data_IF_594226094348
#
_entry.id   IF_594226094348
#
_cell.length_a   1.000
_cell.length_b   1.000
_cell.length_c   1.000
_cell.angle_alpha   90.00
_cell.angle_beta   90.00
_cell.angle_gamma   90.00
#
_symmetry.space_group_name_H-M   'P 1'
#
loop_
_entity.id
_entity.type
_entity.pdbx_description
1 polymer ?
#
# COMPACT_ATOMS: atom_id res chain seq x y z
N UNK A 1 -15.82 -8.31 13.31
CA UNK A 1 -16.30 -8.12 12.18
C UNK A 1 -16.62 -6.38 12.14
N UNK A 2 -15.22 -5.71 12.09
CA UNK A 2 -15.40 -4.52 11.75
C UNK A 2 -17.04 -3.40 11.56
N UNK A 3 -17.74 -2.44 12.34
CA UNK A 3 -19.05 -2.62 12.15
C UNK A 3 -19.22 -1.35 10.62
N UNK A 4 -18.06 -0.76 10.50
CA UNK A 4 -18.28 0.00 8.66
C UNK A 4 -18.10 -0.70 7.57
N UNK A 5 -18.62 -2.26 7.62
CA UNK A 5 -18.56 -3.20 6.62
C UNK A 5 -19.41 -3.39 6.48
N UNK A 6 -20.60 -3.22 6.83
CA UNK A 6 -21.86 -2.78 6.96
C UNK A 6 -22.89 -1.95 6.09
N UNK A 7 -21.72 -0.92 5.98
CA UNK A 7 -22.14 0.02 4.67
C UNK A 7 -22.24 -0.56 3.61
N UNK A 8 -20.61 -1.49 3.34
CA UNK A 8 -20.92 -2.28 1.76
C UNK A 8 -22.52 -2.73 1.33
N UNK A 9 -23.45 -1.80 0.68
CA UNK A 9 -24.37 -2.92 0.04
C UNK A 9 -24.29 -3.64 -1.09
N UNK A 10 -23.57 -3.27 -1.84
CA UNK A 10 -22.78 -4.02 -3.07
C UNK A 10 -21.17 -4.57 -2.84
N UNK A 11 -20.95 -5.60 -3.16
CA UNK A 11 -19.44 -6.13 -3.12
C UNK A 11 -18.59 -5.63 -3.91
N UNK A 12 -19.29 -5.34 -5.71
CA UNK A 12 -18.52 -4.76 -6.57
C UNK A 12 -18.28 -3.24 -6.35
N UNK A 13 -18.80 -2.62 -4.99
CA UNK A 13 -18.24 -1.00 -4.94
C UNK A 13 -16.83 -0.97 -3.79
N UNK A 14 -16.63 -1.99 -4.08
CA UNK A 14 -15.31 -2.27 -3.30
C UNK A 14 -14.98 -1.26 -1.92
N UNK A 15 -15.61 -1.46 -1.33
CA UNK A 15 -15.87 -0.78 -0.35
C UNK A 15 -14.28 -0.69 0.84
N UNK A 16 -13.67 0.13 1.04
CA UNK A 16 -12.51 0.05 1.88
C UNK A 16 -12.41 1.24 3.07
N UNK A 17 -11.73 0.98 3.86
CA UNK A 17 -11.57 1.84 5.06
C UNK A 17 -9.70 1.76 4.94
N UNK A 18 -9.89 3.36 4.77
CA UNK A 18 -8.63 3.49 4.53
C UNK A 18 -7.35 3.72 5.73
N UNK A 19 -6.08 3.26 5.76
CA UNK A 19 -5.06 3.62 6.69
C UNK A 19 -4.21 4.11 6.26
N UNK A 20 -3.58 5.52 6.95
CA UNK A 20 -2.34 6.46 6.64
C UNK A 20 -0.70 6.15 7.50
N UNK A 21 -0.02 5.85 6.39
CA UNK A 21 1.57 5.83 6.79
C UNK A 21 2.46 6.73 6.25
N UNK A 22 3.77 6.63 6.84
CA UNK A 22 4.67 7.42 5.96
C UNK A 22 5.80 6.94 6.73
N UNK A 23 6.97 7.07 5.43
CA UNK A 23 8.48 6.20 5.80
C UNK A 23 9.13 7.52 5.33
N UNK A 24 10.43 7.88 6.00
CA UNK A 24 11.30 8.70 5.50
C UNK A 24 12.71 7.89 5.17
N UNK A 25 12.46 7.31 3.70
CA UNK A 25 13.73 6.80 2.55
C UNK A 25 15.26 7.54 2.95
N UNK A 26 15.98 7.71 3.21
CA UNK A 26 17.52 8.23 2.94
C UNK A 26 18.13 7.60 1.91
N UNK A 27 17.90 8.34 0.80
CA UNK A 27 19.12 8.04 -0.56
C UNK A 27 20.12 9.04 -1.04
N UNK A 28 21.31 8.98 -0.75
CA UNK A 28 22.49 9.55 -0.61
C UNK A 28 21.91 10.82 0.84
N UNK A 29 22.19 11.80 0.56
CA UNK A 29 21.89 12.96 1.44
C UNK A 29 20.59 13.51 1.65
N UNK A 30 19.70 12.67 0.58
CA UNK A 30 18.49 12.90 0.59
C UNK A 30 17.49 12.52 1.50
N UNK A 31 16.54 12.89 2.03
CA UNK A 31 15.19 12.27 3.10
C UNK A 31 14.42 12.33 2.01
N UNK A 32 13.28 11.20 1.30
CA UNK A 32 12.87 11.13 0.67
C UNK A 32 11.27 10.96 1.21
N UNK A 33 10.16 11.29 1.62
CA UNK A 33 8.90 11.27 2.40
C UNK A 33 8.00 10.55 1.51
N UNK A 34 7.89 9.04 1.60
CA UNK A 34 6.91 7.94 0.80
C UNK A 34 5.53 8.16 1.98
N UNK A 35 4.30 8.07 1.37
CA UNK A 35 3.16 8.33 1.98
C UNK A 35 2.60 7.08 1.79
N UNK A 36 2.08 6.11 2.61
CA UNK A 36 1.50 4.56 2.14
C UNK A 36 0.02 4.79 2.25
N UNK A 37 -0.85 4.67 1.78
CA UNK A 37 -2.63 4.44 1.62
C UNK A 37 -2.47 2.74 1.81
N UNK A 38 -3.17 1.90 3.40
CA UNK A 38 -3.55 0.67 2.79
C UNK A 38 -4.67 0.52 2.93
N UNK A 39 -5.51 -0.20 2.06
CA UNK A 39 -7.05 -0.15 1.66
C UNK A 39 -7.28 -1.63 2.76
N UNK A 40 -7.85 -1.31 3.67
CA UNK A 40 -8.94 -2.58 4.01
C UNK A 40 -10.53 -3.05 3.72
N UNK A 41 -10.58 -3.48 2.86
CA UNK A 41 -11.90 -3.68 2.06
C UNK A 41 -12.90 -4.81 2.99
N UNK A 42 -14.20 -4.21 2.88
CA UNK A 42 -15.04 -4.88 3.70
C UNK A 42 -15.62 -6.61 3.35
N UNK A 43 -15.02 -6.36 1.53
CA UNK A 43 -15.39 -7.91 1.19
C UNK A 43 -13.57 -8.65 0.76
N UNK A 44 -13.33 -9.33 1.51
CA UNK A 44 -12.13 -9.94 0.93
C UNK A 44 -11.78 -10.45 -0.23
N UNK A 45 -10.88 -10.26 -1.18
CA UNK A 45 -10.74 -11.05 -2.74
C UNK A 45 -10.70 -12.60 -2.95
N UNK A 46 -10.74 -13.16 -4.14
CA UNK A 46 -10.23 -14.14 -4.24
C UNK A 46 -9.59 -15.48 -3.67
N UNK A 47 -8.11 -14.57 -3.10
CA UNK A 47 -7.35 -15.03 -2.26
C UNK A 47 -7.22 -14.68 -0.48
N UNK A 48 -8.62 -14.36 -0.23
CA UNK A 48 -8.70 -14.13 1.40
C UNK A 48 -7.85 -12.62 1.65
N UNK A 49 -7.28 -12.37 1.04
CA UNK A 49 -6.57 -10.94 1.08
C UNK A 49 -7.38 -10.13 1.27
N UNK A 50 -7.35 -9.02 2.19
CA UNK A 50 -8.38 -7.97 3.12
C UNK A 50 -7.41 -6.54 2.64
N UNK A 51 -6.04 -6.87 2.81
CA UNK A 51 -5.58 -5.16 2.93
C UNK A 51 -4.14 -5.30 1.76
N UNK A 52 -4.51 -4.16 1.03
CA UNK A 52 -3.94 -3.32 -0.59
C UNK A 52 -3.22 -2.26 0.36
N UNK A 53 -1.86 -2.07 0.32
CA UNK A 53 -0.98 -1.53 0.66
C UNK A 53 -0.22 -0.73 -0.70
N UNK A 54 -0.61 0.58 -0.76
CA UNK A 54 0.00 1.32 -1.95
C UNK A 54 0.65 2.71 -1.81
N UNK A 55 1.94 2.99 -1.93
CA UNK A 55 2.96 4.14 -1.86
C UNK A 55 2.28 5.26 -2.45
N UNK A 56 2.67 6.76 -2.54
CA UNK A 56 2.21 7.92 -3.36
C UNK A 56 3.33 7.70 -4.45
N UNK A 57 4.18 7.17 -4.52
CA UNK A 57 5.47 7.47 -5.55
C UNK A 57 5.86 6.13 -5.98
N UNK A 58 6.42 6.16 -7.13
CA UNK A 58 7.30 5.52 -8.09
C UNK A 58 8.75 5.03 -7.50
N UNK A 59 9.23 4.11 -7.83
CA UNK A 59 10.26 3.57 -7.35
C UNK A 59 10.71 3.07 -9.05
N UNK A 60 12.53 3.07 -9.39
CA UNK A 60 12.63 2.99 -10.36
C UNK A 60 13.33 1.72 -10.53
N UNK A 61 12.77 0.74 -11.37
CA UNK A 61 13.53 -0.54 -11.51
C UNK A 61 14.60 -0.28 -12.65
N UNK A 62 14.97 0.02 -13.10
CA UNK A 62 16.22 1.02 -13.93
C UNK A 62 15.42 1.19 -15.19
N UNK A 63 14.54 0.44 -15.42
CA UNK A 63 14.04 0.33 -17.13
C UNK A 63 12.60 0.73 -17.08
N UNK A 64 11.60 0.49 -15.87
CA UNK A 64 10.40 0.88 -15.67
C UNK A 64 9.81 1.47 -14.37
N UNK A 65 8.76 2.57 -14.16
CA UNK A 65 8.65 2.91 -12.71
C UNK A 65 7.70 1.78 -12.07
N UNK A 66 7.72 2.20 -11.05
CA UNK A 66 6.98 0.46 -10.33
C UNK A 66 6.43 1.65 -8.98
N UNK A 67 5.44 1.29 -9.15
CA UNK A 67 4.33 1.92 -7.58
C UNK A 67 5.06 0.79 -6.35
N UNK A 68 5.15 0.82 -5.22
CA UNK A 68 5.51 0.29 -4.21
C UNK A 68 4.54 -0.49 -3.75
N UNK A 69 4.18 -1.57 -3.50
CA UNK A 69 2.54 -1.97 -2.87
C UNK A 69 2.97 -3.17 -2.05
N UNK A 70 2.26 -3.62 -1.13
CA UNK A 70 1.51 -5.14 -1.11
C UNK A 70 0.71 -5.55 -0.46
N UNK A 71 0.28 -7.11 -0.73
CA UNK A 71 -0.86 -7.39 -0.40
C UNK A 71 -0.75 -8.23 1.02
N UNK A 72 -1.73 -8.35 1.69
CA UNK A 72 -1.88 -9.34 2.96
C UNK A 72 -3.36 -9.52 3.84
N UNK A 73 -3.11 -10.93 4.25
CA UNK A 73 -4.88 -10.88 4.90
C UNK A 73 -4.51 -9.86 6.44
N UNK A 74 -3.30 -8.88 6.75
CA UNK A 74 -3.35 -8.59 7.77
C UNK A 74 -3.19 -7.37 7.08
N UNK A 75 -3.09 -6.07 7.82
CA UNK A 75 -2.64 -4.77 7.69
C UNK A 75 -0.86 -5.19 8.02
N UNK A 76 -0.64 -5.26 8.67
CA UNK A 76 1.05 -5.52 9.09
C UNK A 76 1.29 -5.96 7.77
N UNK A 77 1.12 -7.29 7.04
CA UNK A 77 1.79 -7.71 6.01
C UNK A 77 1.59 -6.69 5.23
N UNK A 78 0.41 -6.19 4.39
CA UNK A 78 0.20 -5.40 3.51
C UNK A 78 1.15 -4.09 3.44
N UNK A 79 1.16 -3.54 4.94
CA UNK A 79 2.25 -2.62 5.55
C UNK A 79 3.82 -3.26 5.01
N UNK A 80 4.29 -4.32 5.55
CA UNK A 80 5.42 -4.81 5.88
C UNK A 80 5.98 -4.79 4.18
N UNK A 81 5.28 -5.14 3.63
CA UNK A 81 5.80 -5.83 2.04
C UNK A 81 5.73 -4.77 1.18
N UNK A 82 4.27 -3.53 1.42
CA UNK A 82 5.07 -2.23 0.88
C UNK A 82 6.41 -1.46 1.11
N UNK A 83 6.45 -1.24 2.14
CA UNK A 83 7.71 -1.10 2.95
C UNK A 83 9.32 -1.81 2.26
N UNK A 84 9.03 -2.76 2.04
CA UNK A 84 10.22 -3.59 1.43
C UNK A 84 10.21 -3.44 0.07
N UNK A 85 9.38 -3.31 -0.72
CA UNK A 85 9.51 -2.47 -1.90
C UNK A 85 9.97 -1.31 -2.44
N UNK A 86 9.58 -0.10 -1.31
CA UNK A 86 10.05 1.33 -1.14
C UNK A 86 11.72 1.09 -0.92
N UNK A 87 11.87 -0.26 -0.03
CA UNK A 87 13.38 -0.20 -0.32
C UNK A 87 14.00 -0.76 -1.37
N UNK A 88 13.64 -1.26 -2.09
CA UNK A 88 13.93 -2.41 -2.98
C UNK A 88 15.12 -1.47 -4.02
N UNK A 89 14.13 -0.29 -4.52
CA UNK A 89 14.53 0.22 -5.73
C UNK A 89 14.83 1.95 -5.02
N UNK A 90 15.39 2.45 -6.04
CA UNK A 90 16.07 3.86 -5.67
C UNK A 90 14.38 4.56 -6.02
N UNK A 91 14.33 5.84 -5.33
CA UNK A 91 13.39 7.20 -5.49
C UNK A 91 14.38 7.61 -7.23
N UNK A 92 13.66 7.91 -8.27
CA UNK A 92 13.76 8.85 -9.08
C UNK A 92 13.30 10.07 -9.59
N UNK A 93 13.34 11.47 -8.96
CA UNK A 93 12.10 12.32 -9.13
C UNK A 93 12.32 12.35 -10.66
N UNK A 94 10.88 12.64 -10.88
CA UNK A 94 10.83 13.47 -12.27
C UNK A 94 11.60 14.77 -12.86
#
# INVERSE_FOLDING_TARGET
>A
MSEWTFAQSDSADELAHLHFFSINKRQGDEIIEFRITVKEYATPNHLSMRFYAEADKQTNQKTAPYTPTGWGSTLLQALSDCVKAIQRFPYEAE
#
